data_IF_026668529109
#
_entry.id   IF_026668529109
#
_cell.length_a   1.000
_cell.length_b   1.000
_cell.length_c   1.000
_cell.angle_alpha   90.00
_cell.angle_beta   90.00
_cell.angle_gamma   90.00
#
_symmetry.space_group_name_H-M   'P 1'
#
loop_
_entity.id
_entity.type
_entity.pdbx_description
1 polymer ?
#
# COMPACT_ATOMS: atom_id res chain seq x y z
N UNK A 1 3.23 -42.82 -21.64
CA UNK A 1 4.22 -42.13 -21.60
C UNK A 1 3.18 -40.84 -21.43
N UNK A 2 3.47 -40.40 -20.19
CA UNK A 2 2.21 -39.21 -19.67
C UNK A 2 2.95 -37.93 -20.44
N UNK A 3 2.42 -37.02 -20.71
CA UNK A 3 2.81 -35.49 -21.04
C UNK A 3 2.58 -34.71 -20.66
N UNK A 4 4.18 -34.83 -19.37
CA UNK A 4 4.17 -33.91 -19.06
C UNK A 4 3.50 -32.52 -19.36
N UNK A 5 3.00 -32.24 -18.26
CA UNK A 5 1.96 -30.67 -18.75
C UNK A 5 3.32 -29.43 -18.17
N UNK A 6 4.06 -29.26 -19.12
CA UNK A 6 5.20 -28.29 -19.33
C UNK A 6 4.43 -26.94 -18.89
N UNK A 7 4.06 -26.52 -17.61
CA UNK A 7 3.71 -25.59 -16.48
C UNK A 7 5.05 -24.23 -17.05
N UNK A 8 4.08 -23.33 -17.79
CA UNK A 8 5.82 -22.22 -17.92
C UNK A 8 4.86 -21.74 -16.42
N UNK A 9 5.71 -21.76 -15.52
CA UNK A 9 5.69 -21.14 -14.29
C UNK A 9 6.34 -19.21 -15.08
N UNK A 10 5.38 -18.59 -14.97
CA UNK A 10 5.28 -17.02 -15.29
C UNK A 10 5.92 -16.64 -14.41
N UNK A 11 6.76 -16.09 -14.48
CA UNK A 11 7.15 -15.30 -13.22
C UNK A 11 6.26 -14.15 -13.06
N UNK A 12 6.16 -13.70 -11.18
CA UNK A 12 5.45 -12.53 -11.89
C UNK A 12 5.49 -11.20 -11.76
N UNK A 13 4.79 -10.47 -13.02
CA UNK A 13 5.06 -8.99 -13.39
C UNK A 13 5.28 -8.41 -12.60
N UNK A 14 6.20 -7.00 -12.59
CA UNK A 14 6.32 -6.09 -11.51
C UNK A 14 5.17 -5.38 -11.47
N UNK A 15 4.32 -4.91 -10.53
CA UNK A 15 5.01 -5.26 -9.19
C UNK A 15 3.79 -6.45 -8.53
N UNK A 16 3.47 -6.80 -9.38
CA UNK A 16 2.51 -8.61 -8.71
C UNK A 16 3.67 -9.18 -7.44
N UNK A 17 4.93 -9.39 -8.23
CA UNK A 17 5.55 -10.33 -7.31
C UNK A 17 5.62 -10.01 -6.14
N UNK A 18 5.15 -8.44 -5.52
CA UNK A 18 5.36 -8.11 -4.12
C UNK A 18 4.23 -8.23 -3.07
N UNK A 19 2.92 -8.73 -4.43
CA UNK A 19 1.52 -9.28 -3.14
C UNK A 19 1.69 -10.16 -2.24
N UNK A 20 1.37 -9.69 -1.22
CA UNK A 20 1.39 -10.47 0.10
C UNK A 20 0.14 -11.48 0.46
N UNK A 21 0.42 -12.45 0.82
CA UNK A 21 -0.65 -13.83 0.55
C UNK A 21 -1.75 -13.01 1.39
N UNK A 22 -1.72 -12.25 2.62
CA UNK A 22 -2.90 -12.11 3.43
C UNK A 22 -3.53 -10.59 3.20
N UNK A 23 -3.02 -10.00 1.88
CA UNK A 23 -3.99 -8.71 1.41
C UNK A 23 -5.30 -8.96 0.53
N UNK A 24 -6.06 -8.26 0.93
CA UNK A 24 -7.28 -8.67 0.20
C UNK A 24 -7.12 -7.62 -1.03
N UNK A 25 -7.80 -7.98 -2.36
CA UNK A 25 -7.83 -7.20 -2.97
C UNK A 25 -7.81 -5.08 -3.18
N UNK A 26 -8.80 -5.19 -2.31
CA UNK A 26 -8.49 -3.37 -2.09
C UNK A 26 -7.44 -3.07 -1.62
N UNK A 27 -6.46 -3.43 -0.34
CA UNK A 27 -5.59 -3.08 -0.27
C UNK A 27 -4.33 -3.31 -1.34
N UNK A 28 -4.11 -4.66 -1.75
CA UNK A 28 -3.43 -4.39 -2.92
C UNK A 28 -3.35 -3.84 -3.96
N UNK A 29 -4.51 -3.19 -4.90
CA UNK A 29 -4.89 -2.07 -5.83
C UNK A 29 -4.47 -1.04 -5.29
N UNK A 30 -4.57 -0.73 -4.14
CA UNK A 30 -3.94 0.29 -3.70
C UNK A 30 -2.40 0.92 -3.41
N UNK A 31 -1.93 -0.34 -2.61
CA UNK A 31 -0.06 -0.49 -2.59
C UNK A 31 0.59 -0.74 -3.84
N UNK A 32 -0.54 -0.99 -5.09
CA UNK A 32 -0.03 -1.63 -6.14
C UNK A 32 0.22 -0.42 -6.87
N UNK A 33 -0.25 0.62 -7.15
CA UNK A 33 -0.99 1.88 -7.27
C UNK A 33 0.67 2.67 -7.02
N UNK A 34 0.16 2.54 -5.86
CA UNK A 34 1.78 3.49 -4.69
C UNK A 34 3.03 2.78 -5.35
N UNK A 35 3.41 1.44 -5.27
CA UNK A 35 4.33 1.51 -5.99
C UNK A 35 4.39 1.69 -7.66
N UNK A 36 3.86 1.75 -8.21
CA UNK A 36 3.81 1.92 -9.91
C UNK A 36 3.90 3.35 -9.76
N UNK A 37 3.31 4.40 -8.71
CA UNK A 37 4.17 5.54 -8.99
C UNK A 37 5.13 6.34 -8.34
N UNK A 38 5.81 5.45 -7.47
CA UNK A 38 6.67 5.96 -7.31
C UNK A 38 8.03 4.69 -6.98
N UNK A 39 7.68 4.05 -8.40
CA UNK A 39 8.70 3.13 -8.96
C UNK A 39 9.35 4.13 -9.68
N UNK A 40 10.86 3.56 -9.57
CA UNK A 40 11.89 5.05 -10.15
C UNK A 40 11.81 5.29 -11.69
N UNK A 41 10.61 7.13 -11.48
CA UNK A 41 10.38 7.65 -12.44
C UNK A 41 11.96 8.09 -12.85
N UNK A 42 12.70 8.34 -12.16
CA UNK A 42 14.16 9.07 -12.26
C UNK A 42 15.06 8.69 -12.54
N UNK A 43 15.29 8.78 -13.83
CA UNK A 43 16.77 8.69 -15.03
C UNK A 43 16.79 7.12 -15.80
N UNK A 44 15.88 6.57 -15.33
CA UNK A 44 15.69 5.29 -16.20
C UNK A 44 16.83 3.94 -15.18
N UNK A 45 17.58 4.11 -14.75
CA UNK A 45 18.15 3.12 -14.15
C UNK A 45 17.17 2.45 -13.23
N UNK A 46 17.78 0.91 -13.26
CA UNK A 46 16.93 0.36 -12.16
C UNK A 46 17.43 0.80 -10.43
N UNK A 47 16.06 0.33 -10.05
CA UNK A 47 16.35 0.92 -8.29
C UNK A 47 17.51 0.14 -7.70
N UNK A 48 18.35 0.80 -7.22
CA UNK A 48 19.49 -0.32 -6.06
C UNK A 48 18.33 -0.97 -5.45
N UNK A 49 18.52 -2.50 -4.85
CA UNK A 49 17.91 -3.39 -3.81
C UNK A 49 17.13 -2.59 -2.25
N UNK A 50 18.24 -1.45 -2.10
CA UNK A 50 17.87 -1.32 -0.75
C UNK A 50 16.64 -0.07 -1.16
N UNK A 51 16.41 0.85 -2.34
CA UNK A 51 15.24 1.90 -2.53
C UNK A 51 14.51 1.13 -2.52
N UNK A 52 14.07 -0.15 -3.39
CA UNK A 52 12.78 -1.11 -3.68
C UNK A 52 12.33 -1.17 -2.55
N UNK A 53 13.33 -1.69 -1.29
CA UNK A 53 12.47 -2.48 -0.41
C UNK A 53 12.46 -1.20 0.73
N UNK A 54 12.93 0.07 0.45
CA UNK A 54 12.28 0.76 1.05
C UNK A 54 10.85 1.22 0.81
N UNK A 55 10.66 1.03 -0.60
CA UNK A 55 9.60 1.82 -1.14
C UNK A 55 8.71 0.50 -1.04
N UNK A 56 9.20 -0.39 -1.26
CA UNK A 56 8.01 -1.54 -0.33
C UNK A 56 7.13 -1.67 0.96
N UNK A 57 8.19 -1.01 1.75
CA UNK A 57 8.42 -0.76 3.49
C UNK A 57 6.95 0.42 3.75
N UNK A 58 7.29 1.76 2.40
CA UNK A 58 6.50 2.51 2.75
C UNK A 58 4.75 2.41 1.96
N UNK A 59 4.90 1.53 0.70
CA UNK A 59 3.65 1.14 0.34
C UNK A 59 2.77 0.72 1.27
N UNK A 60 3.28 -0.40 2.57
CA UNK A 60 2.53 -1.10 3.59
C UNK A 60 2.38 -0.34 4.70
N UNK A 61 3.24 0.73 4.71
CA UNK A 61 2.84 1.82 5.79
C UNK A 61 2.11 2.97 5.51
N UNK A 62 1.56 2.71 4.07
CA UNK A 62 0.80 3.79 3.83
C UNK A 62 -0.68 3.11 3.93
N UNK A 63 -0.63 1.58 3.25
CA UNK A 63 -1.70 0.71 2.89
C UNK A 63 -2.16 0.64 4.14
N UNK A 64 -1.83 0.42 4.93
CA UNK A 64 -1.94 -0.56 6.71
C UNK A 64 -2.52 0.76 7.65
N UNK A 65 -2.40 2.20 7.09
CA UNK A 65 -2.73 3.59 7.74
C UNK A 65 -4.10 3.58 7.08
N UNK A 66 -4.06 3.14 6.26
CA UNK A 66 -5.71 3.54 5.17
C UNK A 66 -6.65 2.22 5.45
N UNK A 67 -6.22 1.07 5.60
CA UNK A 67 -6.89 -0.14 5.53
C UNK A 67 -7.17 -0.57 6.91
N UNK A 68 -6.03 -0.48 7.91
CA UNK A 68 -6.06 -0.95 9.01
C UNK A 68 -6.15 0.36 10.22
N UNK A 69 -6.08 1.62 9.85
CA UNK A 69 -6.09 2.73 11.04
C UNK A 69 -4.97 2.78 11.78
N UNK A 70 -3.83 1.53 11.45
CA UNK A 70 -2.27 2.01 11.74
C UNK A 70 -1.68 3.35 12.37
N UNK A 71 -1.43 3.58 13.17
CA UNK A 71 -0.80 5.27 13.60
C UNK A 71 0.67 4.77 13.70
N UNK A 72 1.16 5.91 12.69
CA UNK A 72 2.48 5.49 12.56
C UNK A 72 3.19 7.24 13.51
N UNK A 73 4.68 7.85 13.21
CA UNK A 73 5.09 8.95 13.70
C UNK A 73 4.47 10.12 12.14
N UNK A 74 4.66 11.61 13.18
CA UNK A 74 3.81 12.48 11.58
C UNK A 74 4.49 12.71 10.62
N UNK A 75 5.48 12.45 10.49
CA UNK A 75 6.65 12.90 9.76
C UNK A 75 6.73 11.57 8.78
N UNK A 76 6.89 10.47 8.88
CA UNK A 76 6.57 9.32 8.28
C UNK A 76 4.89 9.20 7.69
N UNK A 77 3.96 9.65 8.07
CA UNK A 77 3.01 9.50 7.51
C UNK A 77 2.79 11.00 6.37
N UNK A 78 3.01 12.04 7.03
CA UNK A 78 3.28 13.40 6.15
C UNK A 78 3.62 12.56 4.80
N UNK A 79 4.89 12.03 4.75
CA UNK A 79 6.17 11.65 3.49
C UNK A 79 4.88 10.34 2.94
N UNK A 80 4.53 9.74 3.52
CA UNK A 80 3.25 8.40 2.82
C UNK A 80 2.60 9.01 1.90
N UNK A 81 1.91 10.24 2.35
CA UNK A 81 0.91 10.97 2.27
C UNK A 81 0.96 11.88 1.02
N UNK A 82 2.43 12.34 0.90
CA UNK A 82 2.98 13.09 -0.07
C UNK A 82 3.24 12.00 -1.48
N UNK A 83 3.84 11.13 -1.30
CA UNK A 83 4.33 10.40 -2.12
C UNK A 83 3.50 9.31 -2.75
N UNK A 84 1.94 9.02 -2.25
CA UNK A 84 0.64 8.69 -2.25
C UNK A 84 -0.46 9.79 -2.99
N UNK A 85 0.14 11.06 -3.16
CA UNK A 85 -0.54 12.21 -3.83
C UNK A 85 -0.74 12.35 -5.44
N UNK A 86 -2.17 11.88 -5.81
CA UNK A 86 -2.82 11.47 -6.90
C UNK A 86 -3.24 10.14 -7.01
N UNK A 87 -3.63 9.31 -5.99
CA UNK A 87 -3.96 8.05 -5.96
C UNK A 87 -5.17 7.72 -5.81
N UNK A 88 -6.12 7.60 -6.35
CA UNK A 88 -7.58 8.10 -6.14
C UNK A 88 -7.64 6.40 -5.42
N UNK A 89 -7.94 6.00 -4.17
CA UNK A 89 -8.27 5.03 -3.44
C UNK A 89 -10.11 4.76 -3.16
N UNK A 90 -10.73 3.94 -3.64
CA UNK A 90 -12.17 3.84 -3.19
C UNK A 90 -12.51 3.00 -2.27
N UNK A 91 -13.39 3.38 -1.14
CA UNK A 91 -14.05 2.57 -0.33
C UNK A 91 -12.93 2.53 1.08
N UNK A 92 -12.69 3.56 1.16
CA UNK A 92 -11.68 3.57 2.78
C UNK A 92 -12.50 3.41 3.96
N UNK A 93 -12.22 2.87 4.32
CA UNK A 93 -12.54 2.49 5.77
C UNK A 93 -12.32 4.42 6.79
N UNK A 94 -13.91 4.20 7.36
CA UNK A 94 -13.96 5.45 8.21
C UNK A 94 -13.11 5.30 9.60
N UNK A 95 -12.23 5.48 9.88
CA UNK A 95 -11.82 5.13 11.37
C UNK A 95 -12.43 5.91 12.14
N UNK A 96 -13.41 5.97 13.14
CA UNK A 96 -13.63 7.32 14.56
C UNK A 96 -12.65 6.75 15.53
N UNK A 97 -12.47 8.20 15.80
CA UNK A 97 -11.16 8.33 17.34
C UNK A 97 -12.04 7.88 18.53
N UNK A 98 -11.42 7.23 19.34
CA UNK A 98 -12.25 7.12 20.56
C UNK A 98 -13.02 8.57 21.30
N UNK A 99 -11.77 9.47 20.88
CA UNK A 99 -11.71 10.84 21.35
C UNK A 99 -12.92 11.96 20.71
N UNK A 100 -13.30 11.22 19.09
CA UNK A 100 -14.39 11.53 18.56
C UNK A 100 -15.97 11.26 18.76
N UNK A 101 -15.39 10.03 19.04
CA UNK A 101 -17.05 9.36 19.75
C UNK A 101 -17.45 9.92 20.93
N UNK A 102 -16.31 10.18 22.23
CA UNK A 102 -16.47 10.90 23.11
C UNK A 102 -17.48 12.47 22.88
N UNK A 103 -16.69 12.77 22.09
CA UNK A 103 -16.98 14.02 21.58
C UNK A 103 -18.67 14.15 20.90
N UNK A 104 -18.93 13.12 19.68
CA UNK A 104 -20.31 13.22 19.82
C UNK A 104 -21.12 12.86 20.51
N UNK A 105 -20.85 11.78 21.41
CA UNK A 105 -21.96 11.58 22.63
C UNK A 105 -22.22 12.59 23.41
N UNK A 106 -21.33 13.36 23.93
CA UNK A 106 -21.16 14.49 24.56
C UNK A 106 -21.67 16.03 23.97
N UNK A 107 -22.08 15.84 23.31
CA UNK A 107 -22.96 17.05 21.97
C UNK A 107 -24.28 16.40 21.45
N UNK A 108 -24.66 15.70 22.15
CA UNK A 108 -26.10 15.29 21.96
C UNK A 108 -26.96 15.44 23.06
N UNK A 109 -26.41 15.80 24.28
CA UNK A 109 -27.03 15.93 25.25
C UNK A 109 -27.13 18.04 25.65
#
# INVERSE_FOLDING_TARGET
MVRGDNEVVTEPEFPEQFRSYSENEKHWQARRAFILRNAPLEGGEAPTPLRLEQLLSLSMVWANHLFLGCSYNKDLLEKVMEMANGIEVEDVPHFTTRDELFKRINTSA
#
